data_IF_093148108307
#
_entry.id   IF_093148108307
#
_cell.length_a   1.000
_cell.length_b   1.000
_cell.length_c   1.000
_cell.angle_alpha   90.00
_cell.angle_beta   90.00
_cell.angle_gamma   90.00
#
_symmetry.space_group_name_H-M   'P 1'
#
loop_
_entity.id
_entity.type
_entity.pdbx_description
1 polymer ?
#
# COMPACT_ATOMS: atom_id res chain seq x y z
N UNK A 1 35.81 -9.43 -24.23
CA UNK A 1 35.79 -10.89 -23.25
C UNK A 1 34.90 -11.52 -24.08
N UNK A 2 35.01 -12.67 -24.80
CA UNK A 2 33.96 -13.45 -24.55
C UNK A 2 33.38 -14.20 -24.02
N UNK A 3 31.77 -14.39 -24.12
CA UNK A 3 30.59 -14.74 -23.41
C UNK A 3 31.15 -15.93 -22.73
N UNK A 4 31.62 -16.93 -23.91
CA UNK A 4 32.33 -18.24 -23.36
C UNK A 4 33.24 -17.93 -21.62
N UNK A 5 33.88 -17.43 -21.66
CA UNK A 5 34.97 -16.97 -20.70
C UNK A 5 34.42 -16.93 -19.48
N UNK A 6 33.27 -16.14 -19.57
CA UNK A 6 32.27 -15.05 -18.48
C UNK A 6 31.42 -16.30 -17.61
N UNK A 7 30.68 -17.68 -18.52
CA UNK A 7 30.01 -18.95 -18.15
C UNK A 7 31.66 -19.62 -17.94
N UNK A 8 32.50 -19.59 -17.84
CA UNK A 8 33.19 -20.60 -17.48
C UNK A 8 34.04 -20.03 -15.96
N UNK A 9 34.23 -18.80 -15.56
CA UNK A 9 34.40 -18.15 -14.15
C UNK A 9 33.57 -18.31 -13.43
N UNK A 10 32.28 -18.33 -13.70
CA UNK A 10 30.93 -18.59 -13.10
C UNK A 10 31.02 -19.69 -12.45
N UNK A 11 30.58 -20.78 -13.37
CA UNK A 11 31.16 -22.29 -12.95
C UNK A 11 32.45 -22.33 -11.89
N UNK A 12 33.52 -22.01 -12.19
CA UNK A 12 34.48 -21.84 -11.39
C UNK A 12 34.12 -21.94 -10.17
N UNK A 13 33.69 -20.30 -9.53
CA UNK A 13 33.24 -19.44 -8.64
C UNK A 13 31.96 -20.25 -8.05
N UNK A 14 31.26 -21.16 -8.60
CA UNK A 14 30.16 -22.13 -8.00
C UNK A 14 30.79 -23.98 -7.50
N UNK A 15 31.83 -23.92 -8.01
CA UNK A 15 32.31 -25.22 -7.84
C UNK A 15 33.47 -24.86 -6.44
N UNK A 16 33.98 -23.89 -6.16
CA UNK A 16 34.25 -23.57 -4.77
C UNK A 16 33.81 -23.13 -3.66
N UNK A 17 32.51 -22.94 -4.11
CA UNK A 17 31.67 -22.39 -2.31
C UNK A 17 31.09 -24.40 -2.31
N UNK A 18 30.86 -25.07 -3.10
CA UNK A 18 30.22 -26.68 -2.78
C UNK A 18 31.62 -27.63 -2.35
N UNK A 19 32.95 -27.60 -2.73
CA UNK A 19 34.02 -27.96 -2.51
C UNK A 19 34.22 -27.62 -0.49
N UNK A 20 33.91 -26.19 -0.36
CA UNK A 20 34.15 -25.71 1.27
C UNK A 20 33.44 -27.04 2.37
N UNK A 21 31.86 -27.54 1.56
CA UNK A 21 31.10 -28.06 2.85
C UNK A 21 31.41 -29.33 2.55
N UNK A 22 31.56 -29.95 1.45
CA UNK A 22 31.93 -31.72 1.72
C UNK A 22 33.53 -31.76 2.22
N UNK A 23 34.39 -31.18 2.85
CA UNK A 23 35.55 -31.21 3.99
C UNK A 23 35.22 -31.68 5.09
N UNK A 24 34.45 -30.97 5.78
CA UNK A 24 33.76 -31.27 7.16
C UNK A 24 33.08 -32.66 7.21
N UNK A 25 32.63 -33.26 6.35
CA UNK A 25 32.33 -34.55 6.24
C UNK A 25 33.03 -36.16 6.86
N UNK A 26 33.99 -34.98 6.35
CA UNK A 26 35.22 -36.53 6.17
C UNK A 26 36.00 -36.50 7.61
N UNK A 27 36.22 -35.37 8.52
CA UNK A 27 37.02 -35.17 9.42
C UNK A 27 36.69 -35.83 10.70
N UNK A 28 35.62 -37.02 10.75
CA UNK A 28 35.48 -37.63 12.07
C UNK A 28 35.28 -38.94 12.49
N UNK A 29 36.46 -40.10 11.44
CA UNK A 29 36.48 -40.80 11.89
C UNK A 29 37.89 -41.88 11.61
N UNK A 30 39.21 -40.55 11.87
CA UNK A 30 40.22 -41.20 12.33
C UNK A 30 41.31 -40.26 13.39
N UNK A 31 41.10 -40.80 14.53
CA UNK A 31 41.82 -40.20 15.61
C UNK A 31 41.35 -40.85 16.78
N UNK A 32 42.05 -42.21 16.97
CA UNK A 32 42.38 -42.96 18.00
C UNK A 32 43.39 -43.04 18.27
N UNK A 33 44.35 -42.72 19.48
CA UNK A 33 45.71 -43.00 20.17
C UNK A 33 46.76 -41.42 19.55
N UNK A 34 46.69 -40.72 20.44
CA UNK A 34 47.92 -40.50 20.98
C UNK A 34 47.55 -39.34 22.50
N UNK A 35 48.03 -39.34 23.58
CA UNK A 35 48.51 -38.88 24.67
C UNK A 35 48.58 -37.32 25.39
N UNK A 36 48.20 -37.21 26.19
CA UNK A 36 48.13 -35.75 27.25
C UNK A 36 48.76 -34.83 27.17
N UNK A 37 48.08 -33.45 26.90
CA UNK A 37 48.52 -32.63 27.73
C UNK A 37 46.80 -31.84 28.25
N UNK A 38 46.63 -32.14 29.45
CA UNK A 38 45.49 -31.58 29.67
C UNK A 38 45.42 -30.04 29.74
N UNK A 39 44.83 -29.22 29.14
CA UNK A 39 44.17 -27.80 29.33
C UNK A 39 43.06 -27.63 29.64
N UNK A 40 42.86 -27.11 30.60
CA UNK A 40 40.90 -27.29 30.93
C UNK A 40 40.44 -26.28 30.20
N UNK A 41 39.80 -26.95 29.08
CA UNK A 41 38.93 -25.99 28.59
C UNK A 41 37.58 -25.34 29.54
N UNK A 42 37.47 -24.28 29.80
CA UNK A 42 36.53 -23.79 30.74
C UNK A 42 35.27 -23.90 29.51
N UNK A 43 34.49 -24.64 29.47
CA UNK A 43 33.14 -24.76 29.15
C UNK A 43 32.25 -23.32 29.97
N UNK A 44 32.40 -21.85 29.41
CA UNK A 44 31.27 -21.15 30.01
C UNK A 44 30.12 -22.40 30.00
N UNK A 45 29.74 -22.84 31.35
CA UNK A 45 28.27 -22.92 31.01
C UNK A 45 27.50 -21.80 30.88
N UNK A 46 26.46 -21.62 29.88
CA UNK A 46 25.45 -21.00 29.69
C UNK A 46 24.41 -21.26 31.12
N UNK A 47 24.30 -20.06 31.99
CA UNK A 47 23.60 -20.56 32.70
C UNK A 47 22.17 -20.46 32.04
N UNK A 48 21.81 -21.65 32.85
CA UNK A 48 20.14 -22.00 31.90
C UNK A 48 19.75 -20.64 32.74
N UNK A 49 19.07 -19.59 32.02
CA UNK A 49 18.06 -18.90 32.72
C UNK A 49 16.66 -20.03 33.41
N UNK A 50 16.42 -19.85 34.99
CA UNK A 50 15.51 -20.86 35.71
C UNK A 50 14.01 -19.86 34.33
N UNK A 51 13.13 -20.73 34.23
CA UNK A 51 12.35 -20.46 33.60
C UNK A 51 11.08 -19.60 34.85
N UNK A 52 10.70 -18.32 34.50
CA UNK A 52 10.01 -17.86 34.75
C UNK A 52 8.67 -18.57 35.21
N UNK A 53 8.12 -18.07 36.35
CA UNK A 53 7.02 -19.16 37.19
C UNK A 53 5.88 -17.80 36.91
N UNK A 54 5.01 -18.06 35.92
CA UNK A 54 3.82 -17.44 35.31
C UNK A 54 2.59 -17.86 36.56
N UNK A 55 2.93 -18.45 37.51
CA UNK A 55 1.73 -18.52 37.90
C UNK A 55 2.33 -17.59 39.76
N UNK A 56 3.72 -16.94 39.46
CA UNK A 56 3.83 -15.89 40.31
C UNK A 56 3.06 -14.67 40.60
N UNK A 57 2.86 -14.37 42.30
CA UNK A 57 1.71 -13.71 42.22
C UNK A 57 2.61 -12.37 42.08
N UNK A 58 2.11 -11.48 40.89
CA UNK A 58 3.09 -10.10 40.32
C UNK A 58 3.33 -9.06 41.72
N UNK A 59 2.59 -8.78 43.03
CA UNK A 59 2.18 -8.02 44.40
C UNK A 59 3.01 -8.44 44.81
N UNK A 60 3.96 -9.86 44.77
CA UNK A 60 4.58 -10.35 45.25
C UNK A 60 6.40 -9.52 45.35
N UNK A 61 6.26 -8.74 47.07
CA UNK A 61 7.77 -8.05 47.01
C UNK A 61 7.16 -6.76 46.46
N UNK A 62 6.12 -6.11 46.11
CA UNK A 62 5.58 -4.68 46.01
C UNK A 62 5.54 -3.55 47.11
N UNK A 63 6.96 -3.15 47.65
CA UNK A 63 6.53 -2.68 48.97
C UNK A 63 6.70 -1.61 48.94
N UNK A 64 6.63 -0.49 47.71
CA UNK A 64 6.47 0.84 47.58
C UNK A 64 5.55 1.93 48.03
N UNK A 65 5.94 2.91 48.45
CA UNK A 65 4.37 4.14 48.17
C UNK A 65 3.73 4.40 47.11
N UNK A 66 4.46 3.69 45.83
CA UNK A 66 3.71 3.94 44.46
C UNK A 66 3.56 2.56 44.32
N UNK A 67 3.29 1.35 44.44
CA UNK A 67 2.89 0.04 44.08
C UNK A 67 2.19 -0.04 42.50
N UNK A 68 1.64 0.55 42.54
CA UNK A 68 1.14 0.69 40.77
C UNK A 68 2.28 1.11 39.59
N UNK A 69 3.13 2.14 40.23
CA UNK A 69 4.59 2.65 39.25
C UNK A 69 5.32 1.32 39.21
N UNK A 70 5.74 0.83 40.30
CA UNK A 70 6.29 -0.31 40.94
C UNK A 70 6.12 -1.32 39.74
N UNK A 71 4.89 -1.67 39.67
CA UNK A 71 4.49 -2.76 38.58
C UNK A 71 4.26 -2.35 37.08
N UNK A 72 4.66 -1.63 36.94
CA UNK A 72 4.53 -0.53 35.44
C UNK A 72 5.94 -1.06 35.21
N UNK A 73 7.03 -0.38 36.11
CA UNK A 73 8.08 -0.10 35.91
C UNK A 73 9.00 -1.62 35.72
N UNK A 74 8.39 -2.90 36.75
CA UNK A 74 8.48 -4.22 36.15
C UNK A 74 8.22 -4.73 35.33
N UNK A 75 7.00 -4.39 34.61
CA UNK A 75 6.67 -5.18 33.01
C UNK A 75 7.22 -4.30 32.07
N UNK A 76 8.00 -2.89 32.00
CA UNK A 76 8.80 -2.40 31.46
C UNK A 76 10.03 -3.38 31.47
N UNK A 77 10.88 -3.69 32.21
CA UNK A 77 12.13 -4.44 32.12
C UNK A 77 11.63 -6.17 32.13
N UNK A 78 10.67 -6.03 32.17
CA UNK A 78 10.04 -7.71 31.30
C UNK A 78 10.03 -7.46 29.99
N UNK A 79 9.43 -6.37 29.31
CA UNK A 79 9.67 -6.06 27.94
C UNK A 79 10.65 -6.05 27.50
N UNK A 80 11.68 -5.18 27.65
CA UNK A 80 12.99 -5.18 27.31
C UNK A 80 13.89 -6.08 27.61
N UNK A 81 13.77 -7.48 28.30
CA UNK A 81 14.52 -8.84 28.21
C UNK A 81 13.64 -9.62 27.55
N UNK A 82 12.77 -9.12 26.93
CA UNK A 82 11.62 -9.94 25.70
C UNK A 82 10.81 -11.14 26.00
N UNK A 83 10.30 -10.42 27.60
CA UNK A 83 9.29 -11.56 28.30
C UNK A 83 8.13 -11.19 29.09
N UNK A 84 7.25 -10.91 27.45
CA UNK A 84 6.18 -10.07 27.18
C UNK A 84 4.92 -11.00 27.62
N UNK A 85 4.94 -12.09 27.95
CA UNK A 85 3.57 -12.74 28.71
C UNK A 85 3.99 -12.07 30.53
N UNK A 86 5.24 -11.81 30.92
CA UNK A 86 5.78 -11.42 32.01
C UNK A 86 4.81 -10.01 32.33
N UNK A 87 5.43 -9.41 31.33
CA UNK A 87 5.05 -7.99 31.12
C UNK A 87 3.64 -7.92 31.01
N UNK A 88 2.79 -8.51 30.50
CA UNK A 88 1.14 -8.39 30.36
C UNK A 88 0.53 -8.74 31.44
N UNK A 89 1.14 -9.83 32.14
CA UNK A 89 0.68 -10.64 33.56
C UNK A 89 0.96 -8.94 34.34
N UNK A 90 2.19 -8.26 34.50
CA UNK A 90 2.41 -7.10 35.43
C UNK A 90 1.24 -5.61 34.97
N UNK A 91 1.38 -6.02 33.54
CA UNK A 91 0.48 -4.54 33.35
C UNK A 91 -0.99 -4.79 33.85
N UNK A 92 -1.44 -5.98 33.68
CA UNK A 92 -2.96 -6.79 33.77
C UNK A 92 -2.85 -6.48 35.26
N UNK A 93 -2.37 -6.97 35.85
CA UNK A 93 -2.33 -6.77 37.11
C UNK A 93 -2.69 -5.27 38.04
N UNK A 94 -1.63 -4.83 37.55
CA UNK A 94 -1.94 -2.92 37.44
C UNK A 94 -3.12 -2.47 37.65
N UNK A 95 -3.46 -2.83 36.00
CA UNK A 95 -4.99 -2.33 35.53
C UNK A 95 -6.12 -2.80 36.40
N UNK A 96 -5.91 -3.62 36.78
CA UNK A 96 -6.71 -4.60 37.46
C UNK A 96 -6.96 -3.83 39.00
N UNK A 97 -5.44 -3.92 39.63
CA UNK A 97 -5.41 -3.44 41.42
C UNK A 97 -5.77 -2.11 41.18
N UNK A 98 -4.88 -1.37 40.43
CA UNK A 98 -5.08 0.23 40.83
C UNK A 98 -5.80 0.49 39.33
N UNK A 99 -7.14 0.63 39.16
CA UNK A 99 -8.32 1.17 38.41
C UNK A 99 -7.97 2.76 37.90
N UNK A 100 -7.31 3.46 38.99
CA UNK A 100 -7.19 4.98 39.05
C UNK A 100 -5.92 5.71 39.04
N UNK A 101 -4.89 4.43 38.66
CA UNK A 101 -3.59 4.76 38.35
C UNK A 101 -3.14 5.57 37.39
N UNK A 102 -2.35 6.74 37.82
CA UNK A 102 -1.94 8.03 36.38
C UNK A 102 -1.00 7.34 34.96
N UNK A 103 -0.86 5.36 35.49
CA UNK A 103 0.22 4.95 34.45
C UNK A 103 -0.73 3.96 33.51
N UNK A 104 -2.37 4.35 34.41
CA UNK A 104 -3.39 3.62 33.34
C UNK A 104 -3.70 3.43 32.21
N UNK A 105 -3.22 4.33 31.58
CA UNK A 105 -3.18 5.24 30.14
C UNK A 105 -2.30 4.51 29.58
N UNK A 106 -1.15 4.39 29.69
CA UNK A 106 0.30 3.85 28.93
C UNK A 106 0.18 2.75 29.98
N UNK A 107 -0.24 1.86 30.46
CA UNK A 107 -0.09 0.76 30.75
C UNK A 107 -1.18 -0.45 30.05
N UNK A 108 -2.12 0.43 29.58
CA UNK A 108 -3.46 -0.29 28.14
C UNK A 108 -2.56 -0.45 27.44
N UNK A 109 -1.91 0.46 26.80
CA UNK A 109 -1.11 0.60 25.47
C UNK A 109 0.08 -0.26 24.98
N UNK A 110 0.40 -0.03 26.56
CA UNK A 110 2.02 -0.86 26.78
C UNK A 110 1.27 -2.49 27.06
N UNK A 111 -0.04 -3.20 27.26
CA UNK A 111 -0.36 -4.21 26.81
C UNK A 111 -0.31 -4.48 24.97
N UNK A 112 -0.70 -3.63 24.37
CA UNK A 112 -0.63 -3.91 22.88
C UNK A 112 1.18 -3.80 22.28
N UNK A 113 1.58 -3.22 23.01
CA UNK A 113 3.32 -2.95 22.74
C UNK A 113 3.95 -4.37 22.98
N UNK A 114 3.43 -5.34 23.86
CA UNK A 114 3.80 -6.25 24.37
C UNK A 114 3.82 -7.76 23.57
N UNK A 115 2.32 -7.64 22.78
CA UNK A 115 1.88 -8.27 21.91
C UNK A 115 2.89 -7.68 20.29
N UNK A 116 2.77 -6.99 19.98
CA UNK A 116 3.47 -6.02 18.79
C UNK A 116 5.44 -6.63 18.52
N UNK A 117 5.18 -6.69 19.94
CA UNK A 117 7.21 -6.44 20.02
C UNK A 117 7.39 -7.85 19.94
N UNK A 118 6.13 -9.11 20.62
CA UNK A 118 6.33 -10.88 20.44
C UNK A 118 6.15 -11.03 18.97
N UNK A 119 5.83 -10.52 18.05
CA UNK A 119 5.52 -10.39 16.48
C UNK A 119 5.02 -11.83 16.25
N UNK A 120 4.81 -12.21 14.96
CA UNK A 120 4.07 -13.30 14.38
C UNK A 120 2.75 -12.70 14.07
N UNK A 121 1.75 -13.57 13.37
CA UNK A 121 0.39 -13.07 12.81
C UNK A 121 -0.63 -13.22 13.90
N UNK A 122 -0.55 -14.25 14.83
CA UNK A 122 -1.67 -14.29 15.95
C UNK A 122 -1.22 -13.04 17.08
N UNK A 123 0.18 -12.77 17.25
CA UNK A 123 0.40 -11.63 18.06
C UNK A 123 0.08 -10.25 17.87
N UNK A 124 0.16 -10.29 16.52
CA UNK A 124 -0.26 -8.33 15.88
C UNK A 124 -1.75 -8.87 15.66
N UNK A 125 -2.05 -9.78 15.26
CA UNK A 125 -4.10 -9.88 15.52
C UNK A 125 -3.79 -9.53 17.19
N UNK A 126 -3.85 -9.64 18.24
CA UNK A 126 -4.03 -9.18 19.63
C UNK A 126 -3.58 -7.67 19.58
N UNK A 127 -2.19 -7.57 19.26
CA UNK A 127 -1.70 -6.32 19.33
C UNK A 127 -3.07 -4.66 18.72
N UNK A 128 -3.25 -5.60 17.56
CA UNK A 128 -4.29 -4.38 16.94
C UNK A 128 -5.48 -4.18 17.31
N UNK A 129 -6.26 -5.35 18.32
CA UNK A 129 -6.86 -5.49 18.94
C UNK A 129 -7.07 -4.32 19.91
N UNK A 130 -5.99 -4.81 20.85
CA UNK A 130 -5.84 -3.90 22.36
C UNK A 130 -5.25 -2.46 22.13
N UNK A 131 -4.31 -2.52 20.89
CA UNK A 131 -4.68 -1.02 19.97
C UNK A 131 -6.35 -0.22 19.71
N UNK A 132 -7.03 -0.93 19.15
CA UNK A 132 -8.60 -0.44 18.66
C UNK A 132 -9.13 0.03 20.23
N UNK A 133 -9.04 -0.98 21.50
CA UNK A 133 -9.84 -1.06 22.32
C UNK A 133 -9.05 -0.39 23.05
N UNK A 134 -7.69 0.26 22.69
CA UNK A 134 -7.49 1.32 23.17
C UNK A 134 -7.91 3.28 23.02
N UNK A 135 -8.26 2.72 21.29
CA UNK A 135 -8.49 4.26 20.92
C UNK A 135 -9.92 4.11 21.45
N UNK A 136 -10.82 3.52 21.38
CA UNK A 136 -12.40 3.32 21.72
C UNK A 136 -12.15 4.01 23.18
N UNK A 137 -11.56 3.41 23.97
CA UNK A 137 -11.86 3.70 25.24
C UNK A 137 -11.17 5.50 25.61
N UNK A 138 -9.93 5.71 24.92
CA UNK A 138 -9.74 6.96 25.26
C UNK A 138 -9.34 7.96 24.17
N UNK A 139 -10.99 8.10 23.36
CA UNK A 139 -10.30 8.95 21.82
C UNK A 139 -9.76 10.18 21.82
N UNK A 140 -9.54 10.79 22.94
CA UNK A 140 -9.10 12.05 22.80
C UNK A 140 -7.81 12.60 23.65
N UNK A 141 -6.88 11.11 24.35
CA UNK A 141 -5.64 11.26 24.67
C UNK A 141 -4.60 10.96 23.26
N UNK A 142 -3.35 12.01 23.84
CA UNK A 142 -2.78 12.19 22.64
C UNK A 142 -1.95 10.29 22.42
N UNK A 143 -1.89 9.78 23.50
CA UNK A 143 -1.36 8.13 22.93
C UNK A 143 -2.60 7.43 22.35
N UNK A 144 -3.76 7.75 21.98
CA UNK A 144 -4.58 7.30 20.66
C UNK A 144 -4.04 7.62 19.30
N UNK A 145 -3.44 8.50 19.25
CA UNK A 145 -2.77 9.05 18.00
C UNK A 145 -1.54 8.00 17.76
N UNK A 146 -0.46 7.58 18.96
CA UNK A 146 0.43 6.60 18.74
C UNK A 146 -0.40 5.12 18.68
N UNK A 147 -1.45 4.93 19.63
CA UNK A 147 -2.30 3.27 19.21
C UNK A 147 -2.45 3.53 18.02
N UNK A 148 -3.39 4.49 17.17
CA UNK A 148 -3.43 4.36 15.67
C UNK A 148 -2.45 4.74 14.80
N UNK A 149 -1.30 5.22 15.21
CA UNK A 149 -0.03 4.87 14.00
C UNK A 149 0.65 3.35 14.47
N UNK A 150 0.58 2.75 15.73
CA UNK A 150 0.81 1.61 15.77
C UNK A 150 -0.01 0.40 14.80
N UNK A 151 -1.10 0.41 14.73
CA UNK A 151 -2.50 -0.09 14.26
C UNK A 151 -1.83 -0.25 12.98
N UNK A 152 -1.33 0.64 12.25
CA UNK A 152 -0.90 1.13 10.74
C UNK A 152 0.43 0.36 10.87
N UNK A 153 1.33 0.73 11.45
CA UNK A 153 2.56 0.23 11.64
C UNK A 153 2.41 -1.76 11.06
N UNK A 154 1.27 -1.93 12.28
CA UNK A 154 1.35 -3.31 12.00
C UNK A 154 1.10 -4.44 10.28
N UNK A 155 0.18 -3.54 9.63
CA UNK A 155 0.09 -3.87 8.58
C UNK A 155 1.38 -3.65 7.93
N UNK A 156 2.11 -2.23 7.80
CA UNK A 156 3.03 -1.92 6.98
C UNK A 156 4.43 -2.54 7.15
N UNK A 157 4.57 -3.32 8.42
CA UNK A 157 5.35 -4.45 8.79
C UNK A 157 5.33 -5.38 8.01
N UNK A 158 3.48 -6.06 7.89
CA UNK A 158 3.53 -7.02 6.91
C UNK A 158 3.41 -7.05 5.62
N UNK A 159 3.53 -5.84 5.23
CA UNK A 159 3.32 -5.28 3.56
C UNK A 159 4.48 -6.82 2.89
N UNK A 160 3.85 -7.14 1.87
CA UNK A 160 4.87 -7.92 0.93
C UNK A 160 5.51 -7.31 -0.42
N UNK A 161 6.16 -7.98 -1.66
CA UNK A 161 6.66 -7.18 -2.63
C UNK A 161 5.28 -6.93 -3.51
N UNK A 162 5.70 -6.27 -4.45
CA UNK A 162 4.52 -5.47 -5.52
C UNK A 162 3.81 -6.81 -5.84
N UNK A 163 4.46 -7.73 -6.43
CA UNK A 163 4.22 -8.86 -7.54
C UNK A 163 2.98 -9.86 -6.32
N UNK A 164 3.57 -9.29 -5.27
CA UNK A 164 2.40 -10.77 -4.08
C UNK A 164 1.37 -10.18 -3.34
N UNK A 165 1.20 -10.66 -2.61
CA UNK A 165 -0.18 -9.79 -1.70
C UNK A 165 -0.34 -8.65 -1.49
N UNK A 166 -0.95 -7.41 -2.14
CA UNK A 166 -1.30 -6.11 -1.43
C UNK A 166 -2.10 -5.61 -0.68
N UNK A 167 -2.83 -6.51 0.22
CA UNK A 167 -3.77 -7.00 1.09
C UNK A 167 -3.42 -6.00 2.09
N UNK A 168 -2.08 -6.22 2.97
CA UNK A 168 -1.75 -5.40 4.14
C UNK A 168 -1.31 -4.05 3.52
N UNK A 169 -0.68 -4.02 1.88
CA UNK A 169 0.02 -2.15 1.99
C UNK A 169 -1.66 -1.45 1.76
N UNK A 170 -2.97 -2.12 1.25
CA UNK A 170 -4.14 -1.50 1.39
C UNK A 170 -4.37 -1.09 2.47
N UNK A 171 -4.44 -2.17 3.62
CA UNK A 171 -4.68 -2.05 4.73
C UNK A 171 -3.79 -0.64 5.42
N UNK A 172 -2.27 -0.68 5.40
CA UNK A 172 -1.52 0.40 5.83
C UNK A 172 -2.18 1.60 5.30
N UNK A 173 -2.30 1.57 4.19
CA UNK A 173 -2.22 2.72 3.66
C UNK A 173 -3.85 3.31 4.02
N UNK A 174 -5.01 2.66 4.60
CA UNK A 174 -6.22 3.09 5.01
C UNK A 174 -5.28 3.99 6.54
N UNK A 175 -4.85 2.74 6.91
CA UNK A 175 -5.09 2.74 8.38
C UNK A 175 -4.35 4.38 8.64
N UNK A 176 -3.15 4.48 7.77
CA UNK A 176 -2.14 6.06 7.65
C UNK A 176 -3.12 6.98 7.18
N UNK A 177 -3.76 6.97 6.63
CA UNK A 177 -4.85 7.93 6.12
C UNK A 177 -5.60 8.23 7.47
N UNK A 178 -6.62 7.38 8.10
CA UNK A 178 -7.05 7.69 9.04
C UNK A 178 -6.57 8.45 10.02
N UNK A 179 -5.54 7.46 10.52
CA UNK A 179 -4.43 8.71 11.92
C UNK A 179 -4.20 9.72 11.42
N UNK A 180 -3.64 10.12 9.77
CA UNK A 180 -3.14 11.72 9.61
C UNK A 180 -5.05 12.64 9.70
N UNK A 181 -6.01 12.17 9.52
CA UNK A 181 -7.30 12.87 9.46
C UNK A 181 -7.70 12.89 10.79
N UNK A 182 -8.14 11.78 11.69
CA UNK A 182 -8.33 11.56 13.04
C UNK A 182 -7.52 12.68 14.50
N UNK A 183 -5.69 12.65 14.17
CA UNK A 183 -5.11 13.45 14.92
C UNK A 183 -4.05 14.58 14.25
N UNK A 184 -4.62 15.45 13.50
CA UNK A 184 -3.83 16.18 12.39
C UNK A 184 -2.86 17.04 13.04
N UNK A 185 -3.24 17.58 14.73
CA UNK A 185 -1.86 18.24 15.35
C UNK A 185 -1.01 17.34 16.16
N UNK A 186 -1.44 15.98 15.68
CA UNK A 186 -0.35 14.80 16.31
C UNK A 186 1.48 15.27 16.12
N UNK A 187 2.20 14.84 16.63
CA UNK A 187 3.49 15.15 16.87
C UNK A 187 4.05 13.85 15.60
N UNK A 188 3.35 12.81 15.50
CA UNK A 188 3.48 11.63 14.70
C UNK A 188 2.96 12.26 13.21
N UNK A 189 2.55 12.81 12.69
CA UNK A 189 1.73 13.02 11.33
C UNK A 189 2.81 13.04 10.34
N UNK A 190 4.36 13.97 10.78
CA UNK A 190 5.25 13.86 9.79
C UNK A 190 5.60 12.44 9.73
N UNK A 191 5.98 11.54 10.76
CA UNK A 191 6.39 9.95 10.24
C UNK A 191 5.07 9.00 9.87
N UNK A 192 3.72 9.43 9.67
CA UNK A 192 2.56 8.78 9.66
C UNK A 192 2.72 9.30 8.03
N UNK A 193 2.94 10.57 7.42
CA UNK A 193 3.09 10.91 5.88
C UNK A 193 4.13 10.11 5.26
N UNK A 194 5.07 9.86 5.85
CA UNK A 194 6.15 9.40 5.20
C UNK A 194 6.00 7.81 4.86
N UNK A 195 5.79 7.32 6.07
CA UNK A 195 5.21 5.93 6.06
C UNK A 195 4.06 5.54 4.98
N UNK A 196 2.79 6.90 4.78
CA UNK A 196 2.23 6.62 3.88
C UNK A 196 2.81 6.65 2.56
N UNK A 197 3.44 7.35 2.33
CA UNK A 197 4.29 7.64 1.07
C UNK A 197 5.36 6.28 0.88
N UNK A 198 5.44 5.61 1.32
CA UNK A 198 6.39 4.46 1.49
C UNK A 198 5.20 3.29 0.75
N UNK A 199 4.34 3.36 1.49
CA UNK A 199 2.71 2.27 0.79
C UNK A 199 2.56 2.69 -0.07
N UNK A 200 2.44 3.88 -0.72
CA UNK A 200 1.85 4.65 -1.87
C UNK A 200 2.79 3.98 -3.13
N UNK A 201 4.35 3.82 -2.58
CA UNK A 201 5.34 3.57 -3.73
C UNK A 201 4.66 2.06 -4.05
N UNK A 202 4.73 1.31 -2.80
CA UNK A 202 4.48 -0.15 -2.73
C UNK A 202 3.06 -0.47 -3.69
N UNK A 203 2.07 0.00 -3.55
CA UNK A 203 1.21 0.02 -4.43
C UNK A 203 1.22 1.04 -6.06
N UNK A 204 2.11 1.91 -6.12
CA UNK A 204 1.85 2.25 -7.51
C UNK A 204 3.01 1.55 -8.29
N UNK A 205 4.12 1.07 -7.65
CA UNK A 205 4.61 -0.07 -8.26
C UNK A 205 3.86 -1.75 -8.85
N UNK A 206 2.80 -1.76 -7.97
CA UNK A 206 2.10 -3.12 -8.17
C UNK A 206 1.00 -2.67 -9.30
N UNK A 207 0.67 -1.45 -9.57
CA UNK A 207 -0.29 -1.02 -10.83
C UNK A 207 0.50 -0.77 -11.99
N UNK A 208 1.60 -0.16 -11.38
CA UNK A 208 2.85 0.35 -12.75
C UNK A 208 2.95 -1.28 -13.51
N UNK A 209 3.48 -2.21 -12.56
CA UNK A 209 3.85 -3.79 -13.39
C UNK A 209 2.75 -4.17 -14.23
N UNK A 210 1.89 -4.12 -13.47
CA UNK A 210 0.38 -4.52 -14.56
C UNK A 210 0.16 -3.91 -15.42
N UNK A 211 0.33 -2.17 -15.20
CA UNK A 211 0.28 -1.56 -16.93
C UNK A 211 1.20 -2.41 -17.82
N UNK A 212 2.26 -2.65 -17.56
CA UNK A 212 3.56 -2.63 -18.44
C UNK A 212 3.57 -3.85 -18.43
N UNK A 213 2.71 -4.82 -18.12
CA UNK A 213 2.45 -6.00 -18.60
C UNK A 213 1.00 -6.39 -19.65
N UNK A 214 0.25 -5.19 -19.78
CA UNK A 214 -0.53 -5.38 -20.21
C UNK A 214 -0.11 -4.62 -21.93
N UNK A 215 0.71 -3.68 -21.66
CA UNK A 215 1.24 -2.89 -22.76
C UNK A 215 2.42 -4.11 -23.88
N UNK A 216 2.89 -4.89 -23.38
CA UNK A 216 4.13 -5.97 -23.60
C UNK A 216 3.32 -6.51 -24.46
N UNK A 217 1.75 -6.76 -24.57
CA UNK A 217 1.14 -7.50 -25.38
C UNK A 217 0.04 -6.97 -26.03
N UNK A 218 0.43 -5.71 -26.37
CA UNK A 218 -0.34 -5.00 -27.13
C UNK A 218 -1.93 -4.19 -26.82
N UNK A 219 -1.88 -4.83 -25.62
CA UNK A 219 -3.39 -4.23 -24.92
C UNK A 219 -3.68 -2.79 -24.44
N UNK A 220 -3.64 -2.29 -25.23
CA UNK A 220 -3.05 -0.84 -24.67
C UNK A 220 -3.98 -0.31 -23.85
N UNK A 221 -5.48 -0.47 -23.92
CA UNK A 221 -6.58 -0.03 -23.19
C UNK A 221 -6.94 -0.16 -22.10
N UNK A 222 -5.89 -1.61 -21.80
CA UNK A 222 -6.21 -2.05 -20.22
C UNK A 222 -4.71 -1.88 -19.58
N UNK A 223 -3.50 -1.23 -20.66
CA UNK A 223 -2.57 -0.65 -19.83
C UNK A 223 -2.98 0.23 -19.62
N UNK A 224 -3.60 1.46 -20.30
CA UNK A 224 -3.75 2.68 -19.80
C UNK A 224 -4.66 2.89 -18.72
N UNK A 225 -5.50 1.91 -18.75
CA UNK A 225 -6.56 2.10 -17.29
C UNK A 225 -5.52 1.81 -16.23
N UNK A 226 -4.31 1.17 -16.02
CA UNK A 226 -4.05 0.87 -15.16
C UNK A 226 -2.77 1.94 -14.86
N UNK A 227 -2.30 2.65 -16.03
CA UNK A 227 -1.12 3.54 -15.51
C UNK A 227 -2.06 5.35 -15.74
N UNK A 228 -3.25 5.20 -15.82
CA UNK A 228 -3.93 6.11 -15.33
C UNK A 228 -4.36 5.83 -13.81
N UNK A 229 -4.90 4.66 -13.33
CA UNK A 229 -4.82 4.49 -11.91
C UNK A 229 -3.26 5.00 -10.90
N UNK A 230 -2.58 4.72 -11.87
CA UNK A 230 -1.14 5.01 -10.97
C UNK A 230 -0.75 6.67 -11.08
N UNK A 231 -1.45 7.28 -11.94
CA UNK A 231 -0.86 8.97 -12.45
C UNK A 231 -1.87 9.39 -11.90
N UNK A 232 -3.01 9.14 -11.23
CA UNK A 232 -4.24 9.81 -10.50
C UNK A 232 -3.86 9.64 -8.82
N UNK A 233 -4.04 8.06 -8.53
CA UNK A 233 -3.66 7.98 -7.00
C UNK A 233 -2.54 8.73 -6.67
N UNK A 234 -1.31 7.96 -7.52
CA UNK A 234 0.18 8.28 -6.45
C UNK A 234 0.53 9.04 -7.12
N UNK A 235 0.87 10.49 -7.63
CA UNK A 235 1.39 11.28 -8.04
C UNK A 235 2.86 11.40 -7.66
N UNK A 236 3.12 11.29 -6.45
CA UNK A 236 4.66 10.87 -5.75
C UNK A 236 5.07 9.85 -6.38
N UNK A 237 4.58 8.36 -6.87
CA UNK A 237 5.96 7.62 -7.68
C UNK A 237 6.97 7.86 -7.91
N UNK A 238 7.65 6.93 -7.62
CA UNK A 238 9.05 7.45 -7.94
C UNK A 238 9.46 6.89 -9.59
N UNK A 239 8.31 6.30 -9.89
CA UNK A 239 8.41 6.66 -11.92
C UNK A 239 6.94 6.99 -12.83
N UNK A 240 6.88 8.01 -12.12
CA UNK A 240 5.39 8.84 -12.38
C UNK A 240 5.72 9.44 -13.72
N UNK A 241 7.05 9.98 -14.26
CA UNK A 241 7.48 10.19 -15.36
C UNK A 241 7.79 8.90 -16.68
N UNK A 242 8.25 8.08 -16.61
CA UNK A 242 7.64 6.69 -16.39
C UNK A 242 6.57 6.40 -17.17
N UNK A 243 6.01 6.02 -16.22
CA UNK A 243 4.06 6.05 -16.58
C UNK A 243 3.44 6.78 -17.32
N UNK A 244 3.72 8.03 -17.50
CA UNK A 244 3.21 9.09 -18.20
C UNK A 244 3.65 8.94 -19.81
N UNK A 245 4.76 8.24 -19.63
CA UNK A 245 5.38 7.98 -21.19
C UNK A 245 4.59 7.06 -21.79
N UNK A 246 4.71 6.05 -20.51
CA UNK A 246 4.18 4.38 -21.15
C UNK A 246 2.55 4.64 -21.72
N UNK A 247 1.89 5.67 -20.74
CA UNK A 247 0.36 5.99 -21.09
C UNK A 247 0.54 6.28 -22.62
N UNK A 248 1.46 7.38 -23.19
CA UNK A 248 1.72 8.21 -24.29
C UNK A 248 1.75 7.13 -25.18
N UNK A 249 2.54 6.28 -24.95
CA UNK A 249 3.05 4.76 -25.82
C UNK A 249 2.30 3.90 -25.84
N UNK A 250 1.28 4.04 -24.96
CA UNK A 250 -0.14 2.97 -25.22
C UNK A 250 -1.70 3.63 -25.78
N UNK A 251 -1.18 4.92 -25.78
CA UNK A 251 -2.34 5.91 -26.91
C UNK A 251 -1.48 5.76 -27.82
N UNK A 252 -0.33 6.39 -28.33
CA UNK A 252 -0.04 5.94 -29.60
C UNK A 252 0.51 4.59 -30.77
N UNK A 253 -0.02 3.60 -29.42
CA UNK A 253 -0.15 1.56 -30.36
C UNK A 253 -1.72 1.77 -30.42
N UNK A 254 -2.75 2.52 -29.47
CA UNK A 254 -3.95 2.36 -30.40
C UNK A 254 -4.34 3.24 -31.22
N UNK A 255 -3.64 4.39 -31.21
CA UNK A 255 -4.09 5.32 -32.89
C UNK A 255 -3.46 4.56 -33.93
N UNK A 256 -2.42 3.42 -33.79
CA UNK A 256 -1.72 2.50 -34.72
C UNK A 256 -2.98 1.98 -35.11
N UNK A 257 -3.23 0.83 -33.90
CA UNK A 257 -4.00 -0.56 -34.07
C UNK A 257 -5.54 0.42 -34.93
N UNK A 258 -5.75 1.18 -34.76
CA UNK A 258 -7.12 1.65 -35.34
C UNK A 258 -7.08 1.76 -36.64
N UNK A 259 -5.14 2.77 -37.00
CA UNK A 259 -5.23 2.95 -38.51
C UNK A 259 -5.18 1.37 -39.10
N UNK A 260 -4.72 -0.04 -37.96
CA UNK A 260 -4.53 -1.13 -38.89
C UNK A 260 -6.31 -1.98 -39.26
N UNK A 261 -7.14 -1.20 -38.67
CA UNK A 261 -8.24 -2.15 -38.15
C UNK A 261 -9.02 -2.18 -39.30
N UNK A 262 -9.45 -3.83 -39.74
CA UNK A 262 -10.65 -3.98 -40.71
C UNK A 262 -11.52 -3.51 -40.82
N UNK A 263 -12.47 -2.67 -41.67
CA UNK A 263 -13.61 -2.61 -41.91
C UNK A 263 -14.05 -1.45 -41.24
N UNK A 264 -13.17 -0.54 -40.96
CA UNK A 264 -13.88 1.16 -40.42
C UNK A 264 -13.57 2.30 -41.47
N UNK A 265 -14.26 2.90 -41.76
CA UNK A 265 -13.94 3.68 -43.09
C UNK A 265 -12.99 4.72 -42.75
N UNK A 266 -12.21 5.43 -43.29
CA UNK A 266 -11.31 5.63 -43.14
C UNK A 266 -11.27 7.48 -42.53
N UNK A 267 -12.39 8.01 -42.96
CA UNK A 267 -12.79 9.37 -41.96
C UNK A 267 -13.00 8.77 -40.56
N UNK A 268 -13.83 7.35 -40.20
CA UNK A 268 -13.44 7.12 -38.80
C UNK A 268 -12.76 6.72 -38.06
N UNK A 269 -11.86 6.16 -39.07
CA UNK A 269 -10.04 6.11 -38.44
C UNK A 269 -9.53 7.26 -37.82
N UNK A 270 -9.41 8.22 -39.01
CA UNK A 270 -8.62 9.34 -38.64
C UNK A 270 -9.29 10.18 -37.66
N UNK A 271 -10.48 10.44 -37.39
CA UNK A 271 -11.25 10.85 -36.39
C UNK A 271 -10.91 10.09 -34.93
N UNK A 272 -10.73 9.09 -35.05
CA UNK A 272 -10.49 8.22 -33.74
C UNK A 272 -8.41 8.38 -33.76
N UNK A 273 -7.97 8.03 -34.27
CA UNK A 273 -6.69 8.15 -34.54
C UNK A 273 -6.09 9.79 -33.73
N UNK A 274 -6.81 10.50 -34.41
CA UNK A 274 -6.54 11.94 -34.00
C UNK A 274 -6.84 12.02 -32.13
N UNK A 275 -8.08 11.44 -31.78
CA UNK A 275 -8.27 11.87 -30.14
C UNK A 275 -7.07 10.95 -29.10
N UNK A 276 -6.53 9.76 -30.45
CA UNK A 276 -5.40 9.25 -29.39
C UNK A 276 -3.92 10.02 -29.70
N UNK A 277 -3.88 10.39 -31.30
CA UNK A 277 -2.91 10.83 -30.90
C UNK A 277 -2.70 12.18 -29.78
N UNK A 278 -3.71 13.13 -29.96
CA UNK A 278 -3.86 14.08 -28.94
C UNK A 278 -3.74 13.86 -27.62
N UNK A 279 -4.26 13.00 -26.80
CA UNK A 279 -4.35 11.83 -25.54
C UNK A 279 -2.60 11.63 -25.66
N UNK A 280 -1.70 11.01 -26.46
CA UNK A 280 -0.20 10.85 -26.30
C UNK A 280 0.20 12.13 -26.00
N UNK A 281 0.22 12.42 -26.90
CA UNK A 281 0.61 14.19 -26.60
C UNK A 281 0.92 14.95 -24.96
N UNK A 282 -0.74 15.03 -25.29
CA UNK A 282 -1.26 15.51 -23.50
C UNK A 282 -0.18 14.64 -22.61
N UNK A 283 -0.25 13.67 -22.87
CA UNK A 283 0.40 12.79 -21.69
C UNK A 283 2.14 12.68 -21.67
N UNK A 284 2.67 13.17 -23.03
CA UNK A 284 4.14 13.35 -23.03
C UNK A 284 4.39 14.99 -22.30
N UNK A 285 3.39 15.27 -23.06
CA UNK A 285 3.52 17.57 -22.64
C UNK A 285 3.30 17.22 -20.81
N UNK A 286 2.81 16.14 -19.93
CA UNK A 286 2.33 16.47 -18.61
C UNK A 286 3.57 16.15 -18.25
N UNK A 287 4.48 14.77 -18.75
CA UNK A 287 6.37 14.63 -18.20
C UNK A 287 6.44 16.11 -18.17
N UNK A 288 6.74 17.06 -19.09
CA UNK A 288 7.50 18.06 -19.01
C UNK A 288 7.01 19.30 -18.28
N UNK A 289 6.07 19.30 -17.86
CA UNK A 289 5.06 20.46 -17.50
C UNK A 289 5.25 19.69 -16.11
N UNK A 290 5.02 18.78 -15.73
CA UNK A 290 5.07 18.46 -14.36
C UNK A 290 6.44 17.92 -13.49
N UNK A 291 7.41 17.27 -14.09
CA UNK A 291 8.30 16.43 -13.80
C UNK A 291 9.68 16.51 -14.57
N UNK A 292 9.61 18.36 -15.22
CA UNK A 292 10.91 18.73 -15.82
C UNK A 292 12.30 18.50 -15.51
N UNK A 293 12.48 17.81 -14.33
CA UNK A 293 13.86 17.40 -13.56
C UNK A 293 13.96 15.62 -13.69
N UNK A 294 12.97 14.63 -14.04
CA UNK A 294 12.84 13.40 -14.42
C UNK A 294 13.70 13.06 -15.08
N UNK A 295 14.03 11.37 -14.99
CA UNK A 295 15.19 10.97 -16.34
C UNK A 295 14.56 10.97 -17.61
N UNK A 296 13.18 10.83 -17.74
CA UNK A 296 12.67 10.46 -19.49
C UNK A 296 11.99 11.92 -19.86
N UNK A 297 12.55 13.06 -19.06
CA UNK A 297 11.67 14.24 -19.90
C UNK A 297 12.59 14.38 -21.48
N UNK A 298 13.87 14.34 -21.86
CA UNK A 298 13.99 13.90 -23.18
C UNK A 298 13.52 13.05 -23.80
N UNK A 299 12.92 11.98 -23.42
CA UNK A 299 11.94 10.77 -24.25
C UNK A 299 10.86 11.12 -24.41
N UNK A 300 9.78 12.22 -23.29
CA UNK A 300 8.74 12.67 -23.75
C UNK A 300 8.69 14.21 -25.12
N UNK A 301 10.05 14.94 -24.93
CA UNK A 301 10.32 16.21 -26.03
C UNK A 301 10.59 15.38 -27.53
N UNK A 302 11.05 14.55 -27.86
CA UNK A 302 11.74 13.88 -28.49
C UNK A 302 10.24 12.92 -29.72
N UNK A 303 9.15 12.63 -28.24
CA UNK A 303 8.02 12.04 -29.00
C UNK A 303 7.00 13.28 -29.73
N UNK A 304 7.11 14.37 -28.56
CA UNK A 304 6.33 15.14 -29.04
C UNK A 304 6.78 16.09 -30.44
N UNK A 305 8.23 15.47 -30.63
CA UNK A 305 8.53 16.46 -32.02
C UNK A 305 8.79 15.55 -33.40
N UNK A 306 8.79 14.12 -32.77
CA UNK A 306 8.27 13.19 -34.09
C UNK A 306 7.04 13.44 -34.31
N UNK A 307 5.77 13.46 -33.01
CA UNK A 307 4.32 14.24 -33.44
C UNK A 307 3.96 15.24 -34.09
N UNK A 308 4.87 16.09 -34.31
CA UNK A 308 5.16 17.31 -35.04
C UNK A 308 3.82 18.21 -33.85
N UNK A 309 4.34 17.69 -33.15
CA UNK A 309 3.22 18.65 -31.87
C UNK A 309 4.47 19.92 -30.70
N UNK A 310 3.62 20.94 -30.35
CA UNK A 310 4.42 21.80 -29.88
C UNK A 310 4.87 21.21 -28.48
N UNK A 311 5.95 21.60 -28.12
CA UNK A 311 7.15 21.38 -26.62
C UNK A 311 6.69 22.21 -25.70
N UNK A 312 6.11 22.30 -24.60
CA UNK A 312 5.59 23.35 -23.68
C UNK A 312 6.68 23.14 -22.59
N UNK A 313 6.97 24.37 -22.64
CA UNK A 313 8.25 24.74 -21.57
C UNK A 313 7.32 24.74 -20.10
N UNK A 314 8.53 24.51 -18.93
CA UNK A 314 7.90 23.85 -17.63
C UNK A 314 8.19 25.47 -16.92
N UNK A 315 7.06 25.28 -15.56
CA UNK A 315 7.18 26.74 -15.04
C UNK A 315 8.54 26.10 -14.03
N UNK A 316 8.85 27.68 -13.15
CA UNK A 316 9.88 27.76 -12.41
C UNK A 316 9.97 27.16 -11.14
N UNK A 317 7.98 27.39 -10.73
CA UNK A 317 7.83 26.24 -9.68
C UNK A 317 7.87 24.80 -9.94
N UNK A 318 7.32 24.30 -11.31
CA UNK A 318 7.65 23.12 -11.37
C UNK A 318 8.49 21.97 -11.14
N UNK A 319 9.91 23.67 -11.92
CA UNK A 319 11.43 22.95 -11.60
C UNK A 319 11.74 23.03 -10.55
N UNK A 320 11.72 23.53 -9.49
CA UNK A 320 12.08 23.68 -8.26
C UNK A 320 11.30 22.65 -7.56
N UNK A 321 9.82 22.10 -8.02
CA UNK A 321 9.01 21.06 -6.93
C UNK A 321 9.89 19.66 -7.65
N UNK A 322 10.16 19.42 -8.89
CA UNK A 322 11.01 18.59 -9.50
C UNK A 322 11.85 18.24 -9.04
N UNK A 323 12.72 19.13 -8.97
CA UNK A 323 14.23 18.89 -8.11
C UNK A 323 14.53 18.66 -6.75
N UNK A 324 13.00 18.69 -6.11
CA UNK A 324 13.05 18.98 -4.99
C UNK A 324 12.98 17.35 -4.63
N UNK A 325 11.60 16.45 -5.44
CA UNK A 325 11.47 15.89 -5.27
C UNK A 325 12.49 14.26 -5.73
N UNK A 326 13.16 14.90 -6.96
CA UNK A 326 14.35 13.96 -7.14
C UNK A 326 15.51 14.23 -6.43
N UNK A 327 15.78 14.94 -5.79
CA UNK A 327 16.91 15.13 -4.45
C UNK A 327 16.37 14.39 -3.35
N UNK A 328 15.25 14.26 -3.16
CA UNK A 328 15.20 13.39 -1.75
C UNK A 328 14.72 11.69 -2.08
N UNK A 329 15.11 11.83 -3.26
CA UNK A 329 14.83 10.58 -3.33
C UNK A 329 16.44 9.54 -3.34
N UNK A 330 16.52 8.44 -2.46
CA UNK A 330 18.02 7.67 -1.92
C UNK A 330 17.62 6.51 -3.16
N UNK A 331 19.02 6.39 -3.91
CA UNK A 331 19.22 5.39 -4.45
C UNK A 331 19.00 3.90 -4.29
N UNK A 332 18.50 2.60 -4.55
CA UNK A 332 18.76 1.86 -3.96
C UNK A 332 20.47 1.28 -3.89
N UNK A 333 21.34 1.06 -3.22
CA UNK A 333 22.17 0.66 -2.92
C UNK A 333 21.91 -0.97 -3.62
N UNK A 334 23.39 -1.28 -4.24
CA UNK A 334 23.51 -2.89 -5.36
C UNK A 334 23.36 -3.90 -3.87
N UNK A 335 23.72 -3.73 -2.29
CA UNK A 335 23.50 -4.39 -1.46
C UNK A 335 22.15 -4.96 -1.20
N UNK A 336 21.17 -3.64 -1.17
CA UNK A 336 20.13 -3.42 -1.17
C UNK A 336 19.42 -4.56 -2.16
N UNK A 337 19.05 -4.36 -3.25
CA UNK A 337 19.06 -5.44 -4.44
C UNK A 337 19.48 -6.56 -3.72
N UNK A 338 20.84 -7.00 -3.99
CA UNK A 338 20.81 -8.33 -3.35
C UNK A 338 20.11 -8.97 -2.29
N UNK A 339 19.63 -8.08 -0.99
CA UNK A 339 19.30 -8.97 0.21
C UNK A 339 18.05 -8.84 0.16
N UNK A 340 17.42 -7.62 -1.07
CA UNK A 340 16.23 -7.72 -1.09
C UNK A 340 15.40 -9.14 -2.11
N UNK A 341 16.27 -9.93 -2.47
CA UNK A 341 15.94 -11.67 -3.12
C UNK A 341 15.90 -12.30 -1.84
N UNK A 342 15.94 -12.09 -0.69
CA UNK A 342 15.86 -12.31 0.33
C UNK A 342 14.98 -12.39 1.48
N UNK A 343 14.70 -10.94 1.43
CA UNK A 343 13.65 -10.33 1.83
C UNK A 343 12.24 -10.47 1.63
N UNK A 344 11.48 -10.62 2.47
CA UNK A 344 9.89 -10.77 2.04
C UNK A 344 9.43 -9.44 2.09
N UNK A 345 9.56 -9.01 2.75
CA UNK A 345 9.43 -7.39 2.27
C UNK A 345 9.63 -6.08 1.23
N UNK A 346 9.18 -5.24 0.96
CA UNK A 346 8.90 -4.66 -0.50
C UNK A 346 10.70 -4.31 -0.63
N UNK A 347 10.91 -4.48 -2.18
CA UNK A 347 11.84 -3.81 -2.65
C UNK A 347 11.89 -3.43 -3.44
N UNK A 348 11.08 -2.10 -3.24
CA UNK A 348 10.68 -0.84 -4.31
C UNK A 348 11.91 0.77 -4.04
N UNK A 349 12.33 1.20 -5.02
CA UNK A 349 13.07 2.58 -4.57
C UNK A 349 11.89 3.32 -3.40
N UNK A 350 13.21 3.71 -2.63
CA UNK A 350 12.41 4.64 -1.38
C UNK A 350 11.46 5.78 -1.62
N UNK A 351 10.10 6.14 -1.19
CA UNK A 351 9.91 7.15 -1.79
C UNK A 351 10.22 8.42 -1.08
N UNK A 352 9.66 9.43 -2.08
CA UNK A 352 10.25 10.50 -1.85
C UNK A 352 10.04 11.24 -0.40
N UNK A 353 10.58 11.77 -0.09
CA UNK A 353 10.67 12.56 1.64
C UNK A 353 9.77 14.12 1.40
N UNK A 354 9.71 14.68 0.30
CA UNK A 354 8.86 15.51 0.51
C UNK A 354 7.61 15.85 -0.59
N UNK A 355 6.62 16.29 -0.05
CA UNK A 355 5.33 16.36 -1.37
C UNK A 355 4.56 16.21 0.23
N UNK A 356 3.07 16.25 -0.23
CA UNK A 356 2.08 15.73 0.67
C UNK A 356 1.67 14.46 -0.49
N UNK A 357 1.94 13.27 0.78
CA UNK A 357 0.88 11.77 0.12
C UNK A 357 -0.90 12.24 0.08
N UNK A 358 -1.27 11.45 -1.30
CA UNK A 358 -2.89 11.12 -1.14
C UNK A 358 -3.52 10.89 -0.20
N UNK A 359 -4.43 11.62 0.38
CA UNK A 359 -5.55 11.59 1.38
C UNK A 359 -6.82 11.07 0.52
N UNK A 360 -6.65 11.11 -0.49
CA UNK A 360 -8.22 10.51 -0.59
C UNK A 360 -8.25 9.12 -0.90
N UNK A 361 -9.17 8.73 -0.62
CA UNK A 361 -9.25 6.76 -1.08
C UNK A 361 -9.31 6.59 -2.59
N UNK A 362 -7.98 5.94 -2.89
CA UNK A 362 -7.73 5.04 -4.51
C UNK A 362 -8.70 4.91 -4.86
N UNK A 363 -8.97 5.38 -5.99
CA UNK A 363 -10.01 4.29 -7.21
C UNK A 363 -8.96 2.83 -7.42
N UNK A 364 -9.66 2.08 -6.92
CA UNK A 364 -8.73 0.81 -7.20
C UNK A 364 -8.98 0.69 -8.88
N UNK A 365 -9.59 1.39 -9.36
CA UNK A 365 -9.13 0.82 -10.83
C UNK A 365 -9.97 2.06 -11.58
N UNK A 366 -9.59 2.53 -12.92
CA UNK A 366 -9.92 3.35 -13.91
C UNK A 366 -10.57 2.74 -15.15
N UNK A 367 -10.07 1.55 -14.95
CA UNK A 367 -10.84 0.34 -15.98
C UNK A 367 -12.80 0.46 -16.46
N UNK A 368 -13.52 1.18 -15.63
CA UNK A 368 -14.66 1.39 -15.75
C UNK A 368 -15.25 2.94 -17.07
N UNK A 369 -14.03 3.79 -16.34
CA UNK A 369 -13.81 5.08 -16.94
C UNK A 369 -13.04 5.29 -18.32
N UNK A 370 -11.98 4.23 -18.23
CA UNK A 370 -11.68 4.16 -19.80
C UNK A 370 -12.35 3.67 -20.37
N UNK A 371 -13.02 2.79 -20.40
CA UNK A 371 -13.62 1.89 -21.09
C UNK A 371 -14.90 2.89 -22.06
N UNK A 372 -15.25 3.68 -20.73
CA UNK A 372 -16.54 4.19 -21.58
C UNK A 372 -15.72 5.48 -22.53
N UNK A 373 -14.91 5.97 -21.62
CA UNK A 373 -14.32 6.86 -22.77
C UNK A 373 -14.03 6.48 -24.43
N UNK A 374 -13.64 5.23 -24.35
CA UNK A 374 -13.38 4.69 -25.63
C UNK A 374 -14.37 4.22 -26.17
N UNK A 375 -15.75 3.99 -25.62
CA UNK A 375 -16.98 3.63 -26.15
C UNK A 375 -17.72 4.97 -27.03
N UNK A 376 -17.08 6.16 -25.94
CA UNK A 376 -17.88 7.91 -26.39
C UNK A 376 -17.01 7.82 -27.40
N UNK A 377 -15.41 8.18 -27.52
CA UNK A 377 -14.42 7.99 -28.54
C UNK A 377 -15.29 7.68 -30.09
N UNK A 378 -15.45 6.17 -29.75
CA UNK A 378 -15.98 5.21 -30.84
C UNK A 378 -17.34 5.85 -31.19
N UNK A 379 -18.09 6.01 -30.43
CA UNK A 379 -19.46 6.83 -30.98
C UNK A 379 -19.57 7.97 -31.25
N UNK A 380 -18.86 9.01 -31.19
CA UNK A 380 -18.75 10.51 -31.40
C UNK A 380 -18.28 10.42 -32.82
N UNK A 381 -17.06 9.21 -33.16
CA UNK A 381 -16.27 9.05 -34.57
C UNK A 381 -17.47 8.47 -35.19
N UNK A 382 -17.75 7.98 -35.28
CA UNK A 382 -18.99 7.24 -35.75
C UNK A 382 -20.21 8.32 -35.89
N UNK A 383 -20.67 8.62 -35.47
CA UNK A 383 -21.72 10.30 -35.46
C UNK A 383 -21.66 11.31 -36.28
N UNK A 384 -20.22 11.76 -35.89
CA UNK A 384 -19.95 12.85 -36.89
C UNK A 384 -20.16 12.39 -38.33
N UNK A 385 -20.74 13.29 -38.82
CA UNK A 385 -21.53 13.65 -40.15
C UNK A 385 -22.20 12.92 -40.48
N UNK A 386 -23.13 12.59 -39.72
CA UNK A 386 -24.87 12.47 -39.79
C UNK A 386 -25.24 13.50 -38.85
N UNK A 387 -26.02 14.46 -40.49
CA UNK A 387 -27.22 15.33 -39.79
C UNK A 387 -27.53 14.90 -38.18
N UNK A 388 -27.20 15.70 -37.37
CA UNK A 388 -27.97 15.97 -35.86
C UNK A 388 -29.35 15.92 -35.84
N UNK A 389 -30.12 14.32 -35.97
CA UNK A 389 -31.27 13.95 -35.64
C UNK A 389 -31.69 15.45 -35.09
N UNK A 390 -32.78 15.58 -35.81
CA UNK A 390 -34.03 16.74 -35.27
C UNK A 390 -34.20 16.38 -33.72
N UNK A 391 -33.76 17.43 -32.66
CA UNK A 391 -33.64 17.56 -31.16
C UNK A 391 -35.39 17.11 -31.16
N UNK A 392 -35.93 15.37 -30.91
CA UNK A 392 -37.43 15.20 -30.96
C UNK A 392 -37.84 16.44 -30.13
N UNK A 393 -38.83 17.50 -30.43
CA UNK A 393 -39.07 18.69 -30.01
C UNK A 393 -40.13 18.21 -28.57
N UNK A 394 -39.75 18.17 -27.44
CA UNK A 394 -40.28 17.97 -26.22
C UNK A 394 -41.79 18.69 -26.69
N UNK A 395 -42.41 18.05 -26.86
CA UNK A 395 -44.04 18.21 -26.92
C UNK A 395 -44.26 18.84 -25.69
N UNK A 396 -44.81 19.48 -25.05
CA UNK A 396 -44.84 19.68 -23.66
C UNK A 396 -46.10 18.59 -23.41
N UNK A 397 -46.08 17.99 -22.43
CA UNK A 397 -47.41 17.27 -21.82
C UNK A 397 -48.33 18.03 -20.89
N UNK A 398 -49.32 17.87 -21.78
CA UNK A 398 -50.44 18.85 -21.46
C UNK A 398 -51.09 18.10 -19.80
N UNK A 399 -51.48 18.99 -19.03
CA UNK A 399 -51.65 18.50 -17.98
C UNK A 399 -52.71 17.61 -17.19
N UNK A 400 -52.82 16.20 -17.97
CA UNK A 400 -53.52 15.34 -17.87
C UNK A 400 -52.91 13.99 -18.09
N UNK A 401 -51.70 13.53 -18.18
CA UNK A 401 -50.76 12.38 -18.99
C UNK A 401 -50.63 11.91 -17.31
N UNK A 402 -50.84 10.51 -17.38
CA UNK A 402 -50.04 10.35 -15.77
C UNK A 402 -48.66 10.22 -16.18
N UNK A 403 -47.93 10.12 -14.81
CA UNK A 403 -46.49 10.10 -14.97
C UNK A 403 -46.06 8.92 -15.32
N UNK A 404 -45.02 8.91 -16.20
CA UNK A 404 -44.03 7.71 -16.44
C UNK A 404 -43.63 7.38 -15.30
N UNK A 405 -43.63 5.46 -15.30
CA UNK A 405 -42.80 4.73 -14.52
C UNK A 405 -41.49 4.51 -13.63
N UNK A 406 -40.88 5.15 -15.23
CA UNK A 406 -39.48 5.07 -15.06
C UNK A 406 -38.68 6.96 -14.41
N UNK A 407 -39.33 7.73 -14.05
CA UNK A 407 -38.90 8.70 -13.36
C UNK A 407 -39.11 8.69 -11.74
N UNK A 408 -37.66 8.81 -11.11
CA UNK A 408 -37.60 8.68 -9.08
C UNK A 408 -38.73 10.54 -9.63
N UNK A 409 -39.74 9.91 -8.43
CA UNK A 409 -40.49 10.97 -7.84
C UNK A 409 -39.94 11.66 -6.69
N UNK A 410 -40.79 12.94 -7.44
CA UNK A 410 -39.68 14.09 -6.12
C UNK A 410 -41.23 15.01 -5.50
N UNK A 411 -41.56 14.04 -4.73
CA UNK A 411 -42.70 14.39 -3.94
C UNK A 411 -42.22 13.97 -2.82
N UNK A 412 -42.00 14.70 -1.61
CA UNK A 412 -41.23 14.47 -0.41
C UNK A 412 -42.51 13.81 0.27
N UNK A 413 -41.24 12.85 1.34
CA UNK A 413 -42.15 11.87 2.04
C UNK A 413 -42.97 12.62 2.93
N UNK A 414 -44.30 13.10 3.18
CA UNK A 414 -45.46 12.78 4.10
C UNK A 414 -45.00 11.66 5.38
N UNK A 415 -44.92 12.07 6.23
CA UNK A 415 -44.89 10.90 7.13
C UNK A 415 -46.33 11.11 7.84
N UNK A 416 -46.93 9.72 7.46
CA UNK A 416 -48.30 9.44 8.15
C UNK A 416 -47.81 8.86 9.50
N UNK A 417 -48.96 9.35 10.68
CA UNK A 417 -48.72 9.03 11.45
C UNK A 417 -49.39 7.48 11.88
N UNK A 418 -49.09 6.43 12.93
CA UNK A 418 -49.17 4.46 13.17
C UNK A 418 -50.84 5.05 13.15
N UNK A 419 -51.29 4.42 12.13
CA UNK A 419 -53.16 4.11 12.66
C UNK A 419 -52.60 2.72 13.03
N UNK A 420 -53.45 2.39 14.32
CA UNK A 420 -53.88 1.03 14.73
C UNK A 420 -53.92 0.29 14.03
N UNK A 421 -53.78 -1.44 14.45
CA UNK A 421 -53.58 -2.40 14.42
C UNK A 421 -54.35 -3.62 13.57
N UNK A 422 -53.61 -4.25 12.71
CA UNK A 422 -54.64 -5.46 12.80
C UNK A 422 -53.66 -6.94 12.90
N UNK A 423 -53.63 -7.75 13.70
CA UNK A 423 -52.20 -8.99 13.85
C UNK A 423 -52.21 -9.53 12.60
N UNK A 424 -51.24 -10.29 12.23
CA UNK A 424 -51.10 -11.23 11.27
C UNK A 424 -50.40 -12.43 12.36
N UNK A 425 -51.00 -13.65 12.45
CA UNK A 425 -51.12 -14.70 13.43
C UNK A 425 -50.06 -15.36 12.90
N UNK A 426 -48.71 -15.56 13.56
CA UNK A 426 -47.97 -16.31 13.10
C UNK A 426 -47.94 -17.90 13.38
N UNK A 427 -48.50 -19.03 12.12
CA UNK A 427 -48.77 -20.52 12.72
C UNK A 427 -47.16 -21.24 12.83
N UNK A 428 -46.96 -21.34 13.90
CA UNK A 428 -45.55 -22.07 14.12
C UNK A 428 -45.68 -23.84 13.93
N UNK A 429 -45.15 -24.05 12.78
CA UNK A 429 -44.90 -25.56 12.43
C UNK A 429 -44.15 -26.03 13.37
N UNK A 430 -44.33 -26.90 14.22
CA UNK A 430 -43.76 -28.38 14.80
C UNK A 430 -43.24 -29.23 13.56
N UNK A 431 -42.00 -29.30 14.07
CA UNK A 431 -41.56 -31.07 13.13
C UNK A 431 -41.66 -32.06 14.08
N UNK A 432 -41.86 -33.25 13.73
CA UNK A 432 -42.18 -34.22 14.51
C UNK A 432 -40.49 -35.34 14.24
N UNK A 433 -40.88 -35.92 15.63
CA UNK A 433 -39.68 -36.29 16.95
C UNK A 433 -38.90 -37.48 15.35
#
# INVERSE_FOLDING_TARGET
>A
MNRLSLRIVAIAVLALFFSGIAAEAQNQNSAQNQDDVQHPKYKRQKKQKKPYDLNANPLAGVQSKQPDKELYDKAMVAMKKGRYDVARLDLQTMLNTYPESEYRMRAKLSVGDTWFKEGGSAALTQAEAEYEDFITFFPNVPEAAEAKMKVADIYYEQMEKPDRDFTNAEQAEREYREMINMFPDSTLIPRAKQRLRDVQEVLAEREFQIGSYYETRDDYIASIARLDTVADSYPLYSKSDQVLIDIGDAYAGEAHNIEMAPGLNGAVKERMRSVYEDKAAAAYAKVITRYPMAPHVEDARDRLVAMNRTVPEPTQAAIAESDAEERSRQPLHFTDTMIGIIKRGPTVVEAVHVGEPTLDDPTRTLAPQVTEQNKTVFMDAMNQGKPAAPAAAITPTGPNEPPRSDQPSTAPLQMQAPGEGTGVGVEVVNAPS
#
